data_IF_944892397910
#
_entry.id   IF_944892397910
#
_cell.length_a   1.000
_cell.length_b   1.000
_cell.length_c   1.000
_cell.angle_alpha   90.00
_cell.angle_beta   90.00
_cell.angle_gamma   90.00
#
_symmetry.space_group_name_H-M   'P 1'
#
loop_
_entity.id
_entity.type
_entity.pdbx_description
1 polymer ?
#
# COMPACT_ATOMS: atom_id res chain seq x y z
N UNK A 1 -16.77 -19.60 22.49
CA UNK A 1 -17.67 -20.47 23.34
C UNK A 1 -18.81 -20.51 22.66
N UNK A 2 -19.12 -21.41 21.95
CA UNK A 2 -20.44 -22.21 21.22
C UNK A 2 -20.82 -23.28 22.17
N UNK A 3 -21.53 -22.52 22.92
CA UNK A 3 -22.28 -23.76 23.55
C UNK A 3 -23.00 -23.41 24.88
N UNK A 4 -24.39 -22.63 24.59
CA UNK A 4 -25.27 -22.70 25.21
C UNK A 4 -26.31 -21.82 24.75
N UNK A 5 -27.21 -22.94 23.53
CA UNK A 5 -28.17 -22.59 22.79
C UNK A 5 -29.13 -23.97 22.91
N UNK A 6 -29.51 -24.02 24.16
CA UNK A 6 -30.89 -24.72 23.77
C UNK A 6 -31.43 -24.75 25.36
N UNK A 7 -33.02 -24.54 25.11
CA UNK A 7 -33.66 -24.72 26.43
C UNK A 7 -34.08 -22.89 27.01
N UNK A 8 -34.52 -22.09 26.34
CA UNK A 8 -35.86 -21.03 26.58
C UNK A 8 -36.25 -20.52 25.27
N UNK A 9 -36.99 -21.50 24.44
CA UNK A 9 -38.87 -20.90 23.95
C UNK A 9 -39.81 -20.96 25.11
N UNK A 10 -40.51 -19.63 24.86
CA UNK A 10 -41.70 -19.39 25.50
C UNK A 10 -41.84 -18.02 25.90
N UNK A 11 -41.46 -17.36 25.15
CA UNK A 11 -42.77 -16.09 25.70
C UNK A 11 -42.69 -15.11 24.38
N UNK A 12 -43.31 -16.10 23.67
CA UNK A 12 -44.31 -14.93 22.34
C UNK A 12 -45.88 -14.78 22.62
N UNK A 13 -45.98 -13.93 23.83
CA UNK A 13 -47.27 -13.72 23.91
C UNK A 13 -48.08 -12.98 22.33
N UNK A 14 -48.87 -13.18 22.39
CA UNK A 14 -49.81 -12.78 21.02
C UNK A 14 -49.79 -11.13 20.65
N UNK A 15 -49.01 -10.64 20.18
CA UNK A 15 -48.90 -9.33 19.68
C UNK A 15 -49.68 -9.63 18.56
N UNK A 16 -51.33 -9.55 18.62
CA UNK A 16 -51.96 -9.46 17.16
C UNK A 16 -52.01 -7.83 16.65
N UNK A 17 -51.22 -7.63 15.57
CA UNK A 17 -50.43 -7.06 14.38
C UNK A 17 -51.89 -6.00 13.65
N UNK A 18 -52.95 -5.55 15.44
CA UNK A 18 -53.81 -4.93 14.46
C UNK A 18 -54.14 -3.69 15.06
N UNK A 19 -53.12 -3.31 16.13
CA UNK A 19 -53.59 -1.80 17.31
C UNK A 19 -52.20 -1.41 16.74
N UNK A 20 -52.18 -0.13 16.09
CA UNK A 20 -51.27 0.99 15.94
C UNK A 20 -50.40 1.22 16.77
N UNK A 21 -51.19 1.23 18.39
CA UNK A 21 -50.36 1.57 19.34
C UNK A 21 -49.47 0.26 19.58
N UNK A 22 -49.63 -0.89 19.52
CA UNK A 22 -49.05 -1.71 19.86
C UNK A 22 -47.43 -1.64 19.04
N UNK A 23 -47.62 -1.46 17.61
CA UNK A 23 -46.85 -1.43 16.63
C UNK A 23 -46.00 -0.36 16.89
N UNK A 24 -46.32 1.09 17.42
CA UNK A 24 -46.28 2.22 18.06
C UNK A 24 -44.72 1.76 19.09
N UNK A 25 -45.49 1.11 20.11
CA UNK A 25 -45.10 0.67 21.28
C UNK A 25 -43.58 -0.02 20.90
N UNK A 26 -44.04 -1.40 19.72
CA UNK A 26 -42.81 -2.29 19.36
C UNK A 26 -41.67 -1.51 18.82
N UNK A 27 -42.13 -0.54 17.66
CA UNK A 27 -41.07 0.44 17.66
C UNK A 27 -40.14 0.75 18.13
N UNK A 28 -40.92 1.73 19.12
CA UNK A 28 -40.14 2.49 19.87
C UNK A 28 -39.39 1.98 21.06
N UNK A 29 -39.58 0.58 21.50
CA UNK A 29 -38.71 -0.49 22.40
C UNK A 29 -37.71 -0.87 21.27
N UNK A 30 -37.94 -1.13 20.33
CA UNK A 30 -37.08 -1.98 19.19
C UNK A 30 -35.74 -0.41 18.58
N UNK A 31 -36.77 0.47 18.66
CA UNK A 31 -35.93 1.72 18.72
C UNK A 31 -34.91 2.07 19.45
N UNK A 32 -35.13 1.64 20.94
CA UNK A 32 -34.52 2.06 22.44
C UNK A 32 -33.29 0.76 22.38
N UNK A 33 -33.53 -0.30 21.79
CA UNK A 33 -33.17 -1.29 22.20
C UNK A 33 -31.65 -1.48 21.27
N UNK A 34 -32.43 -1.30 19.92
CA UNK A 34 -30.84 -0.53 18.98
C UNK A 34 -30.65 0.70 19.10
N UNK A 35 -30.82 1.93 20.00
CA UNK A 35 -30.33 3.05 20.27
C UNK A 35 -29.25 2.52 21.44
N UNK A 36 -29.25 0.96 22.52
CA UNK A 36 -28.17 0.55 23.08
C UNK A 36 -26.99 -0.08 22.44
N UNK A 37 -27.43 -0.20 21.16
CA UNK A 37 -26.10 -0.81 19.86
C UNK A 37 -25.99 0.53 18.86
N UNK A 38 -26.57 1.37 18.93
CA UNK A 38 -26.32 2.67 17.78
C UNK A 38 -24.84 2.96 17.34
N UNK A 39 -24.08 2.19 18.48
CA UNK A 39 -22.22 3.11 17.88
C UNK A 39 -22.22 2.45 16.65
N UNK A 40 -22.41 1.30 15.90
CA UNK A 40 -22.12 0.88 14.38
C UNK A 40 -22.82 2.36 13.18
N UNK A 41 -24.14 2.74 13.91
CA UNK A 41 -25.36 3.25 12.45
C UNK A 41 -24.60 5.03 12.64
N UNK A 42 -23.91 5.69 13.73
CA UNK A 42 -23.35 7.04 13.85
C UNK A 42 -21.58 6.45 13.65
N UNK A 43 -21.50 6.00 13.78
CA UNK A 43 -20.10 5.36 13.04
C UNK A 43 -19.75 5.11 11.36
N UNK A 44 -20.96 4.91 11.41
CA UNK A 44 -20.88 4.49 9.74
C UNK A 44 -21.50 5.71 8.86
N UNK A 45 -22.55 6.79 9.31
CA UNK A 45 -21.93 8.01 9.09
C UNK A 45 -21.16 9.40 8.81
N UNK A 46 -20.22 8.79 9.96
CA UNK A 46 -19.05 9.65 10.08
C UNK A 46 -18.17 9.21 9.50
N UNK A 47 -17.90 7.98 9.66
CA UNK A 47 -15.92 7.88 8.62
C UNK A 47 -16.69 7.47 6.98
N UNK A 48 -15.57 8.00 6.24
CA UNK A 48 -15.87 7.61 5.08
C UNK A 48 -15.68 5.91 4.70
N UNK A 49 -16.55 5.21 3.67
CA UNK A 49 -16.29 3.95 3.70
C UNK A 49 -15.61 4.23 2.20
N UNK A 50 -14.67 3.65 1.87
CA UNK A 50 -14.08 3.30 0.12
C UNK A 50 -15.13 2.67 -0.81
N UNK A 51 -15.27 2.96 -1.39
CA UNK A 51 -15.81 2.43 -2.91
C UNK A 51 -15.70 0.66 -2.65
N UNK A 52 -16.28 -0.20 -2.65
CA UNK A 52 -15.85 -1.36 -3.06
C UNK A 52 -15.66 -1.69 -4.08
N UNK A 53 -14.67 -2.73 -4.26
CA UNK A 53 -14.13 -3.36 -5.46
C UNK A 53 -14.75 -3.39 -6.34
N UNK A 54 -16.49 -3.99 -6.00
CA UNK A 54 -17.34 -4.20 -7.35
C UNK A 54 -17.88 -2.87 -7.63
N UNK A 55 -18.08 -1.77 -6.59
CA UNK A 55 -18.57 -0.97 -7.40
C UNK A 55 -17.70 -0.06 -8.38
N UNK A 56 -16.06 -0.03 -7.76
CA UNK A 56 -15.08 0.34 -8.76
C UNK A 56 -15.01 -0.22 -10.50
N UNK A 57 -14.75 -1.65 -10.19
CA UNK A 57 -15.34 -2.05 -11.36
C UNK A 57 -16.41 -1.80 -12.07
N UNK A 58 -17.90 -1.94 -11.66
CA UNK A 58 -19.11 -1.37 -12.16
C UNK A 58 -18.89 -0.35 -13.23
N UNK A 59 -18.25 0.47 -12.27
CA UNK A 59 -17.79 2.09 -12.58
C UNK A 59 -16.85 2.19 -14.04
N UNK A 60 -16.00 1.21 -13.77
CA UNK A 60 -14.66 1.24 -14.43
C UNK A 60 -15.42 0.83 -16.30
N UNK A 61 -15.99 -0.61 -16.20
CA UNK A 61 -16.66 -1.26 -16.89
C UNK A 61 -17.74 -0.46 -18.01
N UNK A 62 -18.71 0.52 -17.46
CA UNK A 62 -19.47 1.68 -17.77
C UNK A 62 -18.62 2.45 -18.75
N UNK A 63 -17.41 3.69 -17.88
CA UNK A 63 -16.52 4.01 -18.34
C UNK A 63 -15.61 3.52 -19.73
N UNK A 64 -15.47 2.48 -20.05
CA UNK A 64 -14.85 2.15 -20.93
C UNK A 64 -15.88 1.86 -22.10
N UNK A 65 -16.82 0.90 -21.46
CA UNK A 65 -17.67 1.46 -22.94
C UNK A 65 -18.42 2.73 -23.29
N UNK A 66 -17.96 3.70 -22.89
CA UNK A 66 -18.48 4.56 -23.23
C UNK A 66 -17.42 5.37 -23.99
N UNK A 67 -16.32 4.87 -23.67
CA UNK A 67 -14.75 5.72 -24.26
C UNK A 67 -14.73 4.77 -25.49
N UNK A 68 -15.23 3.25 -25.65
CA UNK A 68 -14.34 2.59 -26.06
C UNK A 68 -15.34 2.14 -27.23
N UNK A 69 -16.87 1.84 -26.93
CA UNK A 69 -17.73 1.82 -27.46
C UNK A 69 -18.12 -0.09 -27.85
N UNK A 70 -17.16 -0.81 -26.84
CA UNK A 70 -17.33 -2.09 -26.09
C UNK A 70 -17.09 -2.40 -24.92
N UNK A 71 -17.85 -3.47 -24.82
CA UNK A 71 -17.65 -3.90 -22.89
C UNK A 71 -15.83 -4.28 -23.04
N UNK A 72 -15.23 -4.37 -21.61
CA UNK A 72 -14.06 -4.83 -21.43
C UNK A 72 -14.36 -6.17 -21.46
N UNK A 73 -12.52 -6.80 -21.76
CA UNK A 73 -12.75 -8.39 -21.66
C UNK A 73 -11.87 -8.89 -20.45
N UNK A 74 -11.73 -7.95 -19.80
CA UNK A 74 -10.39 -8.40 -18.76
C UNK A 74 -11.36 -7.10 -17.75
N UNK A 75 -10.96 -7.74 -16.32
CA UNK A 75 -10.93 -6.58 -15.51
C UNK A 75 -9.91 -7.53 -14.29
N UNK A 76 -9.21 -6.48 -14.18
CA UNK A 76 -7.52 -6.80 -12.74
C UNK A 76 -7.76 -5.99 -11.79
N UNK A 77 -7.07 -5.82 -10.65
CA UNK A 77 -6.60 -4.92 -9.66
C UNK A 77 -5.44 -5.33 -8.76
N UNK A 78 -4.71 -3.86 -8.39
CA UNK A 78 -3.98 -4.09 -7.50
C UNK A 78 -4.19 -3.39 -6.23
N UNK A 79 -4.28 -3.76 -5.28
CA UNK A 79 -4.24 -2.60 -3.63
C UNK A 79 -2.94 -1.56 -3.40
N UNK A 80 -3.16 -0.54 -2.75
CA UNK A 80 -1.77 -0.02 -2.40
C UNK A 80 -1.21 -0.58 -0.86
N UNK A 81 -0.58 0.26 -0.63
CA UNK A 81 0.33 -0.55 0.64
C UNK A 81 0.57 -0.01 1.66
N UNK A 82 0.36 0.61 2.78
CA UNK A 82 0.60 0.92 4.36
C UNK A 82 1.77 0.46 5.33
N UNK A 83 2.68 0.69 5.97
CA UNK A 83 3.54 0.82 6.79
C UNK A 83 2.75 1.17 8.15
N UNK A 84 2.65 -0.04 9.30
CA UNK A 84 2.28 0.08 10.29
C UNK A 84 3.67 0.61 11.05
N UNK A 85 5.23 0.28 10.95
CA UNK A 85 6.62 0.45 11.24
C UNK A 85 7.47 0.14 10.15
N UNK A 86 8.63 0.67 10.50
CA UNK A 86 9.37 0.13 9.60
C UNK A 86 10.19 0.84 8.70
N UNK A 87 9.55 2.35 8.40
CA UNK A 87 9.84 2.92 7.25
C UNK A 87 11.48 3.53 7.10
N UNK A 88 11.63 3.56 6.08
CA UNK A 88 13.29 3.47 5.57
C UNK A 88 14.09 2.37 5.85
N UNK A 89 13.64 1.20 6.51
CA UNK A 89 14.17 -0.05 6.76
C UNK A 89 14.77 -0.71 5.16
N UNK A 90 13.94 -0.62 4.45
CA UNK A 90 14.44 -1.36 3.06
C UNK A 90 15.56 -1.19 2.83
N UNK A 91 15.99 0.33 2.77
CA UNK A 91 17.55 0.53 2.50
C UNK A 91 18.49 -0.04 3.40
N UNK A 92 18.29 -0.18 4.54
CA UNK A 92 19.24 -0.67 5.94
C UNK A 92 18.95 -2.07 6.12
N UNK A 93 18.88 -2.87 5.25
CA UNK A 93 18.84 -4.66 5.36
C UNK A 93 17.58 -4.50 6.39
N UNK A 94 16.83 -3.92 7.00
CA UNK A 94 15.92 -4.53 8.10
C UNK A 94 14.63 -4.95 7.93
N UNK A 95 13.62 -4.50 8.32
CA UNK A 95 12.54 -5.72 8.60
C UNK A 95 11.12 -4.27 8.25
N UNK A 96 10.26 -4.40 8.02
CA UNK A 96 9.06 -3.50 7.82
C UNK A 96 7.79 -4.31 7.69
N UNK A 97 7.43 -3.59 8.75
CA UNK A 97 6.00 -4.48 9.13
C UNK A 97 4.66 -3.32 8.58
N UNK A 98 4.05 -4.12 7.38
CA UNK A 98 3.10 -3.50 6.30
C UNK A 98 2.32 -4.40 5.65
N UNK A 99 0.81 -3.94 5.71
CA UNK A 99 -0.78 -4.17 5.04
C UNK A 99 -0.87 -3.80 3.39
N UNK A 100 -1.55 -5.00 2.69
CA UNK A 100 -2.14 -4.16 1.86
C UNK A 100 -3.19 -3.82 2.23
N UNK A 101 -3.37 -2.40 1.66
CA UNK A 101 -5.09 -1.72 1.59
C UNK A 101 -6.48 -2.34 1.08
N UNK A 102 -7.26 -2.00 1.56
CA UNK A 102 -9.19 -2.48 0.64
C UNK A 102 -8.82 -0.88 -0.53
N UNK A 103 -7.89 -0.43 -0.50
CA UNK A 103 -7.55 0.71 -1.65
C UNK A 103 -7.40 0.17 -3.04
N UNK A 104 -7.86 0.10 -4.22
CA UNK A 104 -7.15 -0.09 -5.11
C UNK A 104 -7.01 0.59 -6.28
N UNK A 105 -6.02 0.13 -7.35
CA UNK A 105 -6.29 0.34 -8.92
C UNK A 105 -6.55 -0.67 -9.37
N UNK A 106 -7.41 -0.59 -10.44
CA UNK A 106 -8.69 -1.42 -11.45
C UNK A 106 -8.27 -0.78 -12.46
N UNK A 107 -7.91 -2.09 -13.71
CA UNK A 107 -7.80 -1.81 -15.41
C UNK A 107 -8.84 -2.46 -15.61
N UNK A 108 -10.12 -1.69 -16.00
CA UNK A 108 -10.69 -3.31 -17.40
C UNK A 108 -10.20 -2.79 -18.96
N UNK A 109 -9.94 -3.51 -19.37
CA UNK A 109 -9.24 -3.62 -20.55
C UNK A 109 -9.77 -4.69 -21.95
N UNK A 110 -9.99 -4.38 -22.84
CA UNK A 110 -9.73 -5.28 -24.27
C UNK A 110 -8.14 -5.14 -24.99
N UNK A 111 -8.50 -6.63 -25.51
CA UNK A 111 -6.96 -7.00 -26.05
C UNK A 111 -7.37 -6.73 -27.85
N UNK A 112 -6.44 -5.88 -28.20
CA UNK A 112 -6.34 -5.66 -30.05
C UNK A 112 -6.01 -6.49 -30.46
N UNK A 113 -5.85 -7.86 -30.77
CA UNK A 113 -5.30 -8.75 -31.69
C UNK A 113 -3.98 -8.52 -32.57
N UNK A 114 -4.94 -7.31 -33.82
CA UNK A 114 -3.94 -7.11 -34.82
C UNK A 114 -3.10 -5.53 -34.75
N UNK A 115 -3.26 -5.07 -33.61
CA UNK A 115 -2.84 -3.61 -33.32
C UNK A 115 -1.66 -3.33 -32.45
N UNK A 116 -0.79 -3.48 -32.60
CA UNK A 116 0.17 -2.74 -32.09
C UNK A 116 0.32 -1.75 -30.95
N UNK A 117 -0.93 -0.79 -31.34
CA UNK A 117 -1.20 0.38 -30.57
C UNK A 117 -1.89 0.01 -29.30
N UNK A 118 -1.54 0.89 -28.20
CA UNK A 118 -2.12 0.95 -27.24
C UNK A 118 -3.34 2.20 -27.31
N UNK A 119 -4.31 2.55 -26.20
CA UNK A 119 -4.87 3.09 -26.43
C UNK A 119 -5.47 2.94 -24.64
N UNK A 120 -5.21 4.02 -23.81
CA UNK A 120 -5.47 4.19 -22.42
C UNK A 120 -5.68 5.66 -21.55
N UNK A 121 -6.82 5.23 -20.99
CA UNK A 121 -7.38 6.09 -20.51
C UNK A 121 -7.82 6.16 -18.82
N UNK A 122 -7.47 7.11 -18.15
CA UNK A 122 -7.34 7.43 -16.69
C UNK A 122 -8.66 8.33 -16.20
N UNK A 123 -9.16 7.52 -15.36
CA UNK A 123 -10.19 8.58 -14.23
C UNK A 123 -9.82 9.25 -13.51
N UNK A 124 -8.34 9.48 -13.06
CA UNK A 124 -7.19 9.83 -12.12
C UNK A 124 -7.31 11.47 -12.64
N UNK A 125 -8.02 12.23 -12.09
CA UNK A 125 -7.92 13.82 -12.93
C UNK A 125 -6.69 14.40 -11.86
N UNK A 126 -5.44 14.74 -12.07
CA UNK A 126 -3.99 15.52 -11.79
C UNK A 126 -4.66 16.86 -12.69
N UNK A 127 -4.54 17.65 -12.21
CA UNK A 127 -4.89 19.05 -12.85
C UNK A 127 -3.84 19.55 -13.54
N UNK A 128 -4.49 19.52 -15.12
CA UNK A 128 -3.36 20.14 -16.02
C UNK A 128 -3.10 18.56 -16.71
N UNK A 129 -2.74 17.40 -16.26
CA UNK A 129 -2.88 16.71 -17.04
C UNK A 129 -3.65 15.70 -17.86
N UNK A 130 -3.30 15.12 -19.50
CA UNK A 130 -4.08 14.55 -19.85
C UNK A 130 -4.35 13.57 -19.41
N UNK A 131 -5.48 12.83 -19.51
CA UNK A 131 -6.09 11.84 -18.84
C UNK A 131 -6.44 10.53 -20.08
N UNK A 132 -5.66 10.40 -21.59
CA UNK A 132 -5.68 9.83 -22.40
C UNK A 132 -4.16 9.94 -23.10
N UNK A 133 -3.89 8.78 -23.30
CA UNK A 133 -2.73 8.01 -23.83
C UNK A 133 -2.97 7.21 -24.97
N UNK A 134 -2.35 7.35 -26.74
CA UNK A 134 -1.95 6.44 -27.41
C UNK A 134 -0.58 6.39 -27.93
N UNK A 135 -0.08 5.20 -27.70
CA UNK A 135 1.25 5.17 -28.59
C UNK A 135 1.04 2.98 -28.89
N UNK A 136 2.39 3.01 -29.45
CA UNK A 136 3.10 2.05 -29.97
C UNK A 136 3.48 1.23 -29.38
N UNK A 137 3.46 -0.14 -28.75
CA UNK A 137 4.33 -0.63 -28.26
C UNK A 137 5.43 -0.72 -29.17
N UNK A 138 6.14 -0.10 -29.66
CA UNK A 138 7.69 -0.70 -30.29
C UNK A 138 8.54 0.14 -29.24
N UNK A 139 10.14 -0.03 -30.13
CA UNK A 139 10.74 0.41 -29.13
C UNK A 139 10.89 2.38 -28.64
N UNK A 140 10.65 2.89 -29.81
CA UNK A 140 10.27 4.47 -29.48
C UNK A 140 8.97 4.98 -28.81
N UNK A 141 8.10 3.85 -29.32
CA UNK A 141 6.88 4.55 -28.60
C UNK A 141 7.05 4.06 -26.83
N UNK A 142 7.70 3.20 -26.60
CA UNK A 142 7.98 3.40 -25.30
C UNK A 142 9.23 4.22 -24.27
N UNK A 143 9.03 4.95 -25.14
CA UNK A 143 10.13 6.46 -23.99
C UNK A 143 9.15 6.69 -23.09
N UNK A 144 9.94 7.04 -21.65
CA UNK A 144 9.57 7.30 -20.70
C UNK A 144 9.96 8.46 -20.57
N UNK A 145 10.36 9.45 -21.67
CA UNK A 145 10.32 11.21 -21.58
C UNK A 145 9.10 11.94 -21.78
N UNK A 146 8.09 11.11 -21.56
CA UNK A 146 6.47 11.62 -21.59
C UNK A 146 6.25 12.96 -21.14
N UNK A 147 5.68 13.94 -21.45
CA UNK A 147 5.13 14.97 -20.66
C UNK A 147 4.24 14.17 -19.89
N UNK A 148 3.81 13.47 -20.08
CA UNK A 148 2.14 12.90 -19.33
C UNK A 148 2.73 11.84 -18.47
N UNK A 149 2.91 12.22 -17.08
CA UNK A 149 3.86 11.31 -15.68
C UNK A 149 3.35 9.76 -15.76
N UNK A 150 1.30 9.69 -16.04
CA UNK A 150 1.35 8.40 -15.23
C UNK A 150 1.55 7.58 -16.28
N UNK A 151 1.23 7.68 -18.13
CA UNK A 151 1.88 6.57 -18.71
C UNK A 151 2.94 6.54 -18.88
N UNK A 152 4.15 6.98 -18.27
CA UNK A 152 5.30 6.63 -18.18
C UNK A 152 5.59 5.46 -17.10
N UNK A 153 4.59 4.69 -16.03
CA UNK A 153 4.37 3.75 -15.43
C UNK A 153 3.92 2.82 -16.31
N UNK A 154 3.41 2.56 -16.87
CA UNK A 154 2.25 1.92 -17.86
C UNK A 154 3.63 1.25 -18.87
N UNK A 155 4.19 2.16 -19.79
CA UNK A 155 5.63 2.31 -20.61
C UNK A 155 6.44 1.45 -20.06
N UNK A 156 6.71 1.64 -18.45
CA UNK A 156 7.94 1.13 -17.72
C UNK A 156 7.54 -0.08 -17.87
N UNK A 157 6.01 -0.63 -17.35
CA UNK A 157 5.62 -1.81 -17.13
C UNK A 157 6.02 -2.82 -18.28
N UNK A 158 5.11 -2.18 -19.60
CA UNK A 158 5.37 -2.94 -20.89
C UNK A 158 6.97 -3.06 -21.56
N UNK A 159 7.94 -2.39 -20.75
CA UNK A 159 9.24 -2.30 -20.92
C UNK A 159 10.05 -3.96 -20.27
N UNK A 160 9.74 -3.80 -19.03
CA UNK A 160 10.37 -4.88 -17.55
C UNK A 160 9.53 -5.81 -17.81
N UNK A 161 8.21 -6.11 -18.35
CA UNK A 161 7.17 -7.30 -18.59
C UNK A 161 8.48 -8.95 -19.48
N UNK A 162 7.96 -9.81 -18.81
CA UNK A 162 9.21 -10.92 -18.91
C UNK A 162 8.92 -11.76 -20.30
N UNK A 163 7.85 -10.61 -21.06
CA UNK A 163 7.87 -11.50 -22.01
C UNK A 163 8.20 -10.24 -23.40
N UNK A 164 9.13 -11.24 -24.10
CA UNK A 164 9.53 -10.30 -25.48
C UNK A 164 8.45 -9.43 -25.87
N UNK A 165 9.27 -7.84 -25.91
CA UNK A 165 7.54 -7.25 -26.51
C UNK A 165 7.28 -7.56 -27.48
N UNK A 166 7.37 -7.81 -28.26
CA UNK A 166 6.91 -7.97 -29.64
C UNK A 166 6.02 -9.37 -29.89
N UNK A 167 5.63 -9.82 -28.69
CA UNK A 167 4.62 -11.06 -28.27
C UNK A 167 3.63 -10.49 -27.22
N UNK A 168 3.38 -9.11 -27.00
CA UNK A 168 2.54 -7.77 -26.55
C UNK A 168 1.75 -7.18 -27.23
N UNK A 169 0.55 -7.58 -27.27
CA UNK A 169 -0.16 -6.83 -28.42
C UNK A 169 -0.68 -5.46 -27.35
N UNK A 170 -1.25 -4.61 -28.52
CA UNK A 170 -1.85 -3.28 -28.44
C UNK A 170 -3.11 -4.09 -27.18
N UNK A 171 -3.68 -2.87 -26.93
CA UNK A 171 -4.86 -2.61 -25.72
C UNK A 171 -5.66 -1.81 -25.44
N UNK A 172 -6.74 -1.76 -25.28
CA UNK A 172 -7.80 -0.62 -24.80
C UNK A 172 -8.03 -0.95 -23.13
N UNK A 173 -7.67 0.09 -22.93
CA UNK A 173 -7.20 0.05 -20.98
C UNK A 173 -7.67 1.61 -20.71
N UNK A 174 -8.85 1.09 -19.36
CA UNK A 174 -9.89 1.93 -18.19
C UNK A 174 -8.75 1.67 -17.19
N UNK A 175 -8.17 3.57 -16.45
CA UNK A 175 -7.41 2.91 -15.27
C UNK A 175 -8.41 3.63 -14.33
N UNK A 176 -9.31 2.95 -13.48
CA UNK A 176 -9.75 3.68 -12.06
C UNK A 176 -8.98 3.32 -10.89
N UNK A 177 -9.17 4.16 -9.36
CA UNK A 177 -8.26 4.03 -8.27
C UNK A 177 -8.99 4.47 -6.95
N UNK A 178 -9.24 3.50 -6.07
CA UNK A 178 -9.84 4.43 -5.05
C UNK A 178 -8.16 4.89 -3.78
N UNK A 179 -7.43 4.84 -4.86
CA UNK A 179 -5.90 5.21 -3.65
C UNK A 179 -5.87 6.99 -3.99
N UNK A 180 -5.59 7.43 -2.96
CA UNK A 180 -5.15 8.88 -2.78
C UNK A 180 -3.95 9.15 -3.77
N UNK A 181 -3.67 9.64 -4.66
CA UNK A 181 -2.73 9.62 -5.43
C UNK A 181 -1.42 10.78 -4.73
N UNK A 182 -0.40 10.45 -4.84
CA UNK A 182 0.26 11.12 -3.83
C UNK A 182 0.72 11.41 -2.40
N UNK A 183 0.13 10.54 -1.70
CA UNK A 183 -0.27 10.17 -0.01
C UNK A 183 0.78 9.13 0.37
N UNK A 184 1.46 8.82 -0.17
CA UNK A 184 2.23 7.71 0.03
C UNK A 184 1.38 6.30 0.36
N UNK A 185 0.61 6.01 0.17
CA UNK A 185 -0.11 4.37 0.10
C UNK A 185 -0.14 3.72 -0.89
N UNK A 186 0.79 4.30 -1.59
CA UNK A 186 1.44 3.18 -3.66
C UNK A 186 0.59 3.01 -3.95
N UNK A 187 0.22 4.20 -4.65
CA UNK A 187 -0.49 4.68 -6.07
C UNK A 187 0.10 4.05 -7.20
N UNK A 188 1.29 4.17 -7.18
CA UNK A 188 2.28 4.58 -8.17
C UNK A 188 2.70 2.37 -8.35
N UNK A 189 2.76 2.06 -6.88
CA UNK A 189 3.42 0.70 -6.67
C UNK A 189 1.58 -0.13 -7.45
N UNK A 190 0.53 0.40 -6.84
CA UNK A 190 -0.32 -0.39 -6.71
C UNK A 190 -0.90 -0.31 -8.95
N UNK A 191 -0.93 0.83 -9.43
CA UNK A 191 -0.69 1.18 -11.23
C UNK A 191 -0.03 -0.07 -11.95
N UNK A 192 1.64 0.14 -10.97
CA UNK A 192 1.98 -1.02 -11.86
C UNK A 192 1.68 -2.45 -11.78
N UNK A 193 1.88 -2.70 -10.55
CA UNK A 193 0.77 -4.05 -10.59
C UNK A 193 -0.02 -4.71 -11.24
N UNK A 194 -1.34 -3.47 -11.31
CA UNK A 194 -1.98 -3.93 -12.00
C UNK A 194 -1.94 -4.32 -13.00
N UNK A 195 -1.15 -2.92 -13.82
CA UNK A 195 -0.38 -3.15 -15.17
C UNK A 195 0.11 -4.33 -15.95
N UNK A 196 0.85 -5.18 -14.53
CA UNK A 196 1.39 -6.27 -14.83
C UNK A 196 0.61 -7.31 -14.64
N UNK A 197 -0.49 -6.85 -14.39
CA UNK A 197 -1.46 -8.04 -13.94
C UNK A 197 -2.40 -8.10 -15.36
N UNK A 198 -2.90 -6.98 -15.61
CA UNK A 198 -3.24 -6.94 -17.25
C UNK A 198 -2.15 -7.35 -17.79
N UNK A 199 -0.70 -7.61 -18.57
CA UNK A 199 -0.46 -8.11 -18.82
C UNK A 199 -0.20 -9.64 -19.07
N UNK A 200 -0.24 -10.41 -18.09
CA UNK A 200 -0.45 -11.49 -17.60
C UNK A 200 -1.56 -12.07 -18.36
N UNK A 201 -2.71 -11.42 -17.94
CA UNK A 201 -3.97 -11.74 -18.84
C UNK A 201 -4.36 -11.94 -20.11
N UNK A 202 -3.99 -10.87 -20.69
CA UNK A 202 -3.78 -10.39 -21.94
C UNK A 202 -2.77 -11.40 -23.10
N UNK A 203 -1.08 -11.77 -22.15
CA UNK A 203 -0.32 -12.70 -22.68
C UNK A 203 -0.82 -13.89 -22.81
N UNK A 204 -1.75 -14.22 -21.37
CA UNK A 204 -2.06 -15.81 -21.04
C UNK A 204 0.14 -16.52 -20.33
N UNK A 205 0.36 -15.30 -20.31
CA UNK A 205 1.95 -15.89 -19.41
C UNK A 205 2.10 -15.35 -17.83
N UNK A 206 1.82 -16.05 -17.19
CA UNK A 206 1.46 -15.86 -15.66
C UNK A 206 2.83 -15.87 -14.86
N UNK A 207 3.77 -15.11 -14.32
CA UNK A 207 4.76 -15.21 -13.61
C UNK A 207 4.44 -15.55 -11.94
N UNK A 208 5.02 -17.56 -12.06
CA UNK A 208 4.75 -18.00 -10.77
C UNK A 208 5.62 -17.49 -9.24
N UNK A 209 6.93 -17.18 -9.80
CA UNK A 209 7.52 -16.66 -8.93
C UNK A 209 6.81 -15.11 -7.98
N UNK A 210 6.71 -15.00 -7.01
CA UNK A 210 6.08 -13.29 -6.36
C UNK A 210 6.85 -12.73 -6.57
N UNK A 211 8.35 -12.90 -6.15
CA UNK A 211 9.78 -12.27 -6.09
C UNK A 211 10.28 -11.66 -7.88
N UNK A 212 10.06 -12.55 -8.60
CA UNK A 212 10.53 -12.14 -9.99
C UNK A 212 9.66 -11.13 -10.67
N UNK A 213 8.04 -11.42 -10.06
CA UNK A 213 7.03 -10.19 -10.14
C UNK A 213 7.05 -9.07 -9.73
N UNK A 214 7.61 -8.89 -8.61
CA UNK A 214 8.24 -8.06 -7.90
C UNK A 214 9.24 -7.05 -8.20
N UNK A 215 10.13 -7.71 -8.80
CA UNK A 215 11.41 -7.08 -8.99
C UNK A 215 10.95 -6.71 -10.42
N UNK A 216 10.48 -7.02 -11.06
CA UNK A 216 10.19 -6.92 -12.42
C UNK A 216 9.40 -5.25 -12.45
N UNK A 217 8.59 -5.19 -11.75
CA UNK A 217 7.44 -3.75 -10.84
C UNK A 217 8.65 -3.01 -10.28
N UNK A 218 9.51 -3.32 -9.67
CA UNK A 218 10.32 -2.29 -8.67
C UNK A 218 11.31 -1.31 -10.16
N UNK A 219 11.29 -2.42 -10.83
CA UNK A 219 12.29 -1.84 -12.40
C UNK A 219 11.51 -0.58 -13.00
N UNK A 220 10.42 -1.05 -13.14
CA UNK A 220 9.40 -0.08 -13.81
C UNK A 220 9.13 0.76 -12.81
N UNK A 221 9.19 1.11 -11.90
CA UNK A 221 8.66 2.20 -10.33
C UNK A 221 10.41 2.92 -10.86
N UNK A 222 11.17 2.51 -10.87
CA UNK A 222 12.74 3.11 -10.58
C UNK A 222 12.65 3.97 -12.04
N UNK A 223 12.15 3.26 -13.24
CA UNK A 223 12.49 3.77 -14.68
C UNK A 223 11.19 5.05 -14.95
N UNK A 224 10.18 4.70 -14.34
CA UNK A 224 9.06 5.86 -14.12
C UNK A 224 9.59 6.82 -13.81
N UNK A 225 9.81 6.87 -12.58
CA UNK A 225 10.29 7.77 -11.61
C UNK A 225 11.55 8.40 -11.33
N UNK A 226 12.74 7.83 -11.86
CA UNK A 226 14.16 8.28 -11.96
C UNK A 226 14.51 8.04 -10.45
N UNK A 227 13.64 7.53 -9.68
CA UNK A 227 14.20 7.32 -8.04
C UNK A 227 13.75 5.69 -7.55
N UNK A 228 15.32 5.28 -6.68
CA UNK A 228 14.88 4.01 -6.30
C UNK A 228 13.77 4.09 -5.17
N UNK A 229 12.93 2.52 -5.39
CA UNK A 229 12.08 2.50 -4.13
C UNK A 229 12.21 0.88 -3.49
N UNK A 230 11.90 0.52 -2.04
CA UNK A 230 12.18 -0.88 -1.92
C UNK A 230 11.12 -1.61 -2.68
N UNK A 231 11.96 -2.95 -2.69
CA UNK A 231 10.97 -3.76 -3.22
C UNK A 231 9.45 -4.74 -2.59
N UNK A 232 9.27 -4.39 -1.33
CA UNK A 232 8.66 -4.48 -0.53
C UNK A 232 7.06 -3.53 -1.35
N UNK A 233 7.39 -2.59 -1.67
CA UNK A 233 5.99 -1.80 -2.56
C UNK A 233 5.46 -1.99 -3.60
N UNK A 234 6.35 -3.22 -4.03
CA UNK A 234 5.91 -3.79 -5.07
C UNK A 234 5.60 -5.51 -4.88
N UNK A 235 6.02 -6.16 -3.91
CA UNK A 235 5.91 -7.11 -3.18
C UNK A 235 4.52 -6.96 -2.48
N UNK A 236 4.42 -6.17 -1.98
CA UNK A 236 3.32 -6.67 -0.70
C UNK A 236 1.53 -6.27 -2.02
N UNK A 237 1.46 -5.21 -2.23
CA UNK A 237 0.21 -5.11 -3.76
C UNK A 237 0.36 -6.42 -4.34
N UNK A 238 1.51 -7.92 -3.94
CA UNK A 238 1.37 -8.85 -5.41
C UNK A 238 0.93 -10.41 -3.89
N UNK A 239 1.38 -10.00 -2.69
CA UNK A 239 1.26 -11.32 -2.04
C UNK A 239 0.35 -10.65 -0.58
N UNK A 240 -0.40 -9.71 -0.87
CA UNK A 240 -0.98 -9.16 0.56
C UNK A 240 -2.05 -10.22 1.07
N UNK A 241 -2.72 -10.63 2.14
CA UNK A 241 -3.84 -11.43 2.36
C UNK A 241 -4.44 -10.56 3.17
N UNK A 242 -5.82 -11.18 2.98
CA UNK A 242 -6.40 -10.72 3.64
C UNK A 242 -7.09 -10.43 5.29
N UNK A 243 -6.97 -9.94 5.67
CA UNK A 243 -6.91 -10.40 7.85
C UNK A 243 -5.80 -10.19 7.99
N UNK A 244 -4.42 -10.58 7.17
CA UNK A 244 -3.05 -9.94 7.94
C UNK A 244 -2.44 -9.05 7.45
N UNK A 245 -1.41 -8.69 8.47
CA UNK A 245 -0.10 -7.69 8.35
C UNK A 245 1.05 -8.85 8.13
N UNK A 246 1.85 -7.76 7.60
CA UNK A 246 3.06 -8.83 6.56
C UNK A 246 4.32 -8.14 7.18
N UNK A 247 5.46 -8.67 8.05
CA UNK A 247 6.42 -8.25 8.11
C UNK A 247 7.74 -8.79 7.36
N UNK A 248 8.11 -8.01 5.84
CA UNK A 248 8.95 -8.27 5.17
C UNK A 248 10.15 -8.29 5.82
N UNK A 249 11.25 -8.77 5.73
CA UNK A 249 12.31 -8.97 6.13
C UNK A 249 13.69 -8.81 4.91
N UNK A 250 14.01 -7.12 4.60
CA UNK A 250 14.79 -7.05 3.32
C UNK A 250 15.59 -7.39 3.27
N UNK A 251 16.79 -8.18 3.87
CA UNK A 251 17.76 -8.93 4.09
C UNK A 251 17.66 -9.98 3.21
N UNK A 252 16.60 -11.26 3.92
CA UNK A 252 16.17 -12.34 3.71
C UNK A 252 15.27 -12.52 2.65
N UNK A 253 14.53 -11.51 2.32
CA UNK A 253 13.26 -11.75 1.41
C UNK A 253 12.41 -12.64 1.95
N UNK A 254 12.30 -12.54 2.97
CA UNK A 254 11.37 -13.34 3.84
C UNK A 254 9.72 -12.53 4.08
N UNK A 255 8.93 -13.43 4.49
CA UNK A 255 8.00 -12.90 4.77
C UNK A 255 7.07 -13.55 6.23
N UNK A 256 7.43 -13.08 6.85
CA UNK A 256 6.24 -13.37 8.25
C UNK A 256 4.89 -12.47 8.10
N UNK A 257 3.76 -13.64 8.14
CA UNK A 257 2.26 -13.23 8.81
C UNK A 257 2.14 -13.29 10.00
N UNK A 258 1.18 -11.55 10.33
CA UNK A 258 0.80 -11.78 11.41
C UNK A 258 -0.96 -11.91 11.35
N UNK A 259 -1.53 -12.37 12.00
CA UNK A 259 -2.93 -12.27 11.88
C UNK A 259 -3.83 -11.16 12.68
N UNK A 260 -3.98 -10.13 11.71
CA UNK A 260 -5.05 -9.22 12.15
C UNK A 260 -6.83 -9.44 12.32
N UNK A 261 -7.23 -9.53 13.60
CA UNK A 261 -8.62 -10.26 13.99
C UNK A 261 -9.23 -8.98 15.32
N UNK A 262 -9.09 -8.20 15.07
CA UNK A 262 -9.37 -7.28 16.25
C UNK A 262 -10.97 -6.94 16.16
N UNK A 263 -11.26 -7.25 17.77
CA UNK A 263 -13.27 -7.07 17.68
C UNK A 263 -13.40 -6.03 17.58
N UNK A 264 -12.73 -4.77 18.30
CA UNK A 264 -13.15 -3.61 18.63
C UNK A 264 -12.42 -2.24 18.09
N UNK A 265 -11.23 -2.33 17.18
CA UNK A 265 -9.66 -1.73 16.88
C UNK A 265 -10.19 -1.78 15.44
N UNK A 266 -9.74 -0.04 15.38
CA UNK A 266 -9.89 -0.05 13.73
C UNK A 266 -8.30 0.26 13.43
N UNK A 267 -7.39 0.70 12.58
CA UNK A 267 -6.95 1.40 11.41
C UNK A 267 -7.29 2.73 10.99
N UNK A 268 -7.05 3.80 11.22
CA UNK A 268 -7.72 5.30 10.91
C UNK A 268 -6.85 5.91 9.99
N UNK A 269 -6.87 5.94 8.47
CA UNK A 269 -5.99 7.16 7.90
C UNK A 269 -7.07 7.95 8.07
N UNK A 270 -5.99 9.50 8.32
CA UNK A 270 -6.37 11.08 8.58
C UNK A 270 -5.60 11.39 7.53
N UNK A 271 -6.07 12.19 6.40
CA UNK A 271 -5.65 12.98 5.23
C UNK A 271 -5.28 14.32 6.10
N UNK A 272 -3.83 15.18 5.54
CA UNK A 272 -3.56 16.36 5.72
C UNK A 272 -4.29 17.20 4.79
N UNK A 273 -4.38 18.07 4.96
CA UNK A 273 -4.95 19.08 3.70
C UNK A 273 -3.86 19.95 2.82
N UNK A 274 -2.65 19.40 3.20
CA UNK A 274 -1.68 19.93 2.76
C UNK A 274 -0.73 18.98 1.64
N UNK A 275 -0.41 19.44 0.43
CA UNK A 275 0.55 18.52 -0.36
C UNK A 275 1.64 18.16 -0.29
N UNK A 276 2.41 17.11 -0.48
CA UNK A 276 3.84 16.73 -0.37
C UNK A 276 4.94 17.36 -0.62
N UNK A 277 5.42 18.09 0.61
CA UNK A 277 6.87 18.94 0.39
C UNK A 277 8.64 17.71 -0.09
N UNK A 278 8.79 18.27 -1.00
CA UNK A 278 10.14 17.43 -1.25
C UNK A 278 10.79 16.46 -1.17
N UNK A 279 10.90 15.77 -2.30
CA UNK A 279 11.48 14.28 -2.28
C UNK A 279 13.08 14.07 -2.26
N UNK A 280 13.91 15.02 -2.13
CA UNK A 280 15.15 14.96 -2.02
C UNK A 280 15.93 14.60 -0.50
N UNK A 281 14.83 15.29 0.73
CA UNK A 281 15.58 14.83 1.90
C UNK A 281 15.84 13.50 2.24
N UNK A 282 14.54 12.20 1.57
CA UNK A 282 14.86 11.01 1.86
C UNK A 282 16.43 10.41 1.41
N UNK A 283 16.52 10.63 0.07
CA UNK A 283 18.23 10.26 -0.04
C UNK A 283 19.38 10.90 0.05
N UNK A 284 19.22 11.80 0.75
CA UNK A 284 20.28 12.54 1.80
C UNK A 284 20.09 11.09 2.82
N UNK A 285 19.66 11.22 4.04
CA UNK A 285 19.34 10.25 4.98
C UNK A 285 19.67 8.92 4.87
N UNK A 286 19.16 8.23 3.66
CA UNK A 286 19.73 7.04 3.15
C UNK A 286 21.47 7.01 2.72
N UNK A 287 22.07 8.40 2.42
CA UNK A 287 23.63 8.13 2.19
C UNK A 287 24.08 8.55 3.54
N UNK A 288 23.35 8.86 5.09
CA UNK A 288 23.93 8.79 5.91
C UNK A 288 24.08 7.73 6.67
N UNK A 289 23.13 6.96 6.52
CA UNK A 289 23.43 5.78 7.23
C UNK A 289 23.86 4.69 6.49
N UNK A 290 24.85 4.64 5.12
CA UNK A 290 25.31 3.97 4.68
C UNK A 290 26.63 4.45 5.26
N UNK A 291 27.03 5.58 5.10
CA UNK A 291 28.53 6.16 5.94
C UNK A 291 28.28 5.96 7.57
N UNK A 292 27.15 5.81 7.98
CA UNK A 292 27.66 5.06 9.25
C UNK A 292 28.07 4.22 9.28
N UNK A 293 27.16 3.14 8.31
CA UNK A 293 27.19 1.67 8.33
C UNK A 293 29.04 1.53 7.39
N UNK A 294 29.79 2.20 7.06
CA UNK A 294 30.75 2.03 6.49
C UNK A 294 31.66 2.38 7.72
N UNK A 295 31.65 3.25 8.24
CA UNK A 295 32.56 3.23 9.38
C UNK A 295 32.11 2.62 10.25
N UNK A 296 31.64 2.04 10.94
CA UNK A 296 31.34 0.58 11.72
C UNK A 296 31.87 -0.72 11.32
N UNK A 297 32.39 -0.53 9.70
CA UNK A 297 32.73 -2.05 9.26
C UNK A 297 31.57 -2.94 8.95
N UNK A 298 30.61 -2.14 8.69
CA UNK A 298 28.98 -3.26 9.38
C UNK A 298 28.60 -2.92 7.00
N UNK A 299 27.93 -4.07 6.49
CA UNK A 299 27.52 -3.84 5.39
C UNK A 299 26.24 -3.04 5.45
N UNK A 300 25.77 -2.98 6.73
CA UNK A 300 24.35 -2.51 6.62
C UNK A 300 24.01 -1.97 8.27
N UNK A 301 23.56 -1.17 8.56
CA UNK A 301 22.89 -0.56 10.28
C UNK A 301 22.14 -1.60 10.43
N UNK A 302 21.26 -2.64 10.12
CA UNK A 302 20.94 -4.15 10.54
C UNK A 302 21.33 -4.61 11.78
N UNK A 303 22.74 -4.40 11.34
CA UNK A 303 23.88 -5.54 12.71
C UNK A 303 24.72 -4.25 13.48
N UNK A 304 23.85 -2.82 13.46
CA UNK A 304 24.40 -1.96 14.14
C UNK A 304 23.84 -2.19 15.78
N UNK A 305 24.70 -1.84 16.96
CA UNK A 305 23.61 -0.94 17.98
C UNK A 305 24.38 -0.06 18.95
N UNK A 306 22.85 0.77 19.54
CA UNK A 306 23.42 1.98 19.79
C UNK A 306 24.70 1.91 20.51
N UNK A 307 24.99 1.38 21.58
CA UNK A 307 26.54 1.11 21.85
C UNK A 307 27.79 1.07 20.95
N UNK A 308 27.55 0.20 19.55
CA UNK A 308 28.48 0.63 18.40
C UNK A 308 28.28 1.70 17.96
N UNK A 309 27.20 2.70 17.63
CA UNK A 309 27.36 3.73 16.83
C UNK A 309 28.00 4.38 18.18
N UNK A 310 27.63 4.66 19.14
CA UNK A 310 28.65 5.37 20.00
C UNK A 310 30.34 5.81 19.61
N UNK A 311 30.95 4.86 19.01
CA UNK A 311 32.43 4.58 19.02
C UNK A 311 33.01 5.27 17.70
N UNK A 312 31.51 5.60 16.92
CA UNK A 312 32.04 6.62 15.81
C UNK A 312 31.31 7.68 15.76
N UNK A 313 30.79 8.11 17.01
CA UNK A 313 29.85 9.51 17.13
C UNK A 313 30.66 10.58 16.64
N UNK A 314 32.06 10.95 17.21
CA UNK A 314 32.65 12.01 16.75
C UNK A 314 32.94 11.98 15.95
N UNK A 315 32.61 11.11 15.03
CA UNK A 315 33.43 11.24 13.04
C UNK A 315 31.92 11.78 12.88
N UNK A 316 30.98 12.04 12.88
CA UNK A 316 29.45 11.95 12.43
C UNK A 316 28.78 13.18 13.07
N UNK A 317 27.99 14.18 11.75
CA UNK A 317 27.02 15.32 12.52
C UNK A 317 26.06 14.41 13.27
N UNK A 318 25.79 15.02 13.97
CA UNK A 318 24.26 14.97 14.87
C UNK A 318 22.93 14.77 13.90
N UNK A 319 22.96 15.46 13.14
CA UNK A 319 21.83 14.24 11.84
C UNK A 319 22.12 13.00 11.76
N UNK A 320 23.24 12.48 11.18
CA UNK A 320 23.73 11.65 10.77
C UNK A 320 23.58 10.32 11.48
N UNK A 321 24.00 10.54 13.24
CA UNK A 321 24.08 9.64 14.27
C UNK A 321 22.39 9.63 14.75
N UNK A 322 21.81 10.52 14.39
CA UNK A 322 20.04 10.86 14.80
C UNK A 322 19.72 9.61 13.81
N UNK A 323 19.87 9.81 12.67
CA UNK A 323 19.48 9.41 11.44
C UNK A 323 19.50 7.39 11.76
N UNK A 324 20.93 7.41 11.90
CA UNK A 324 21.43 5.66 12.53
C UNK A 324 20.63 4.84 12.98
N UNK A 325 20.65 5.71 14.76
CA UNK A 325 20.20 5.86 15.74
C UNK A 325 18.51 5.18 15.36
N UNK A 326 17.75 6.38 14.36
CA UNK A 326 16.48 5.79 14.16
C UNK A 326 16.48 3.99 13.38
N UNK A 327 17.03 3.76 12.14
CA UNK A 327 17.01 2.79 11.77
C UNK A 327 17.54 1.73 12.64
N UNK A 328 18.31 1.63 13.81
CA UNK A 328 18.86 0.65 14.53
C UNK A 328 17.50 0.20 15.57
N UNK A 329 16.96 1.07 16.09
CA UNK A 329 15.44 0.71 16.79
C UNK A 329 14.76 0.76 16.10
N UNK A 330 14.50 1.23 15.07
CA UNK A 330 13.19 1.00 13.85
C UNK A 330 12.88 -0.68 13.67
N UNK A 331 14.14 -1.34 13.07
CA UNK A 331 14.47 -2.76 13.31
C UNK A 331 13.52 -3.98 14.25
N UNK A 332 14.18 -3.08 15.59
CA UNK A 332 13.65 -3.48 16.35
C UNK A 332 11.92 -3.13 17.10
N UNK A 333 11.52 -1.84 16.79
CA UNK A 333 9.87 -1.93 16.89
C UNK A 333 9.58 -2.57 15.81
N UNK A 334 10.02 -2.73 14.78
CA UNK A 334 9.22 -3.82 13.98
C UNK A 334 8.80 -4.94 14.36
N UNK A 335 9.77 -6.11 15.04
CA UNK A 335 9.68 -6.90 15.08
C UNK A 335 8.86 -7.67 16.42
N UNK A 336 9.18 -6.40 17.72
CA UNK A 336 8.32 -6.27 18.77
C UNK A 336 7.01 -5.72 18.27
N UNK A 337 6.29 -5.21 16.97
CA UNK A 337 4.93 -4.93 17.02
C UNK A 337 4.70 -6.43 16.56
N UNK A 338 5.16 -6.76 15.16
CA UNK A 338 4.19 -8.30 15.29
C UNK A 338 4.23 -9.01 15.97
N UNK A 339 4.89 -9.38 17.12
CA UNK A 339 4.81 -9.79 18.47
C UNK A 339 3.32 -9.79 18.95
N UNK A 340 3.57 -8.02 19.21
CA UNK A 340 2.45 -7.64 19.77
C UNK A 340 0.85 -7.96 18.88
N UNK A 341 0.93 -7.44 17.61
CA UNK A 341 -0.09 -7.93 16.90
C UNK A 341 -0.86 -9.67 17.20
N UNK A 342 0.24 -10.36 17.40
CA UNK A 342 -0.26 -12.35 17.59
C UNK A 342 -0.64 -12.53 19.07
N UNK A 343 -0.49 -11.40 20.17
CA UNK A 343 -1.23 -11.68 21.13
C UNK A 343 -1.83 -10.52 21.39
N UNK A 344 -2.44 -9.87 20.22
CA UNK A 344 -3.94 -8.85 20.49
C UNK A 344 -3.62 -7.96 21.54
N UNK A 345 -2.30 -6.99 21.84
CA UNK A 345 -1.62 -6.56 22.08
C UNK A 345 -1.86 -5.00 22.27
N UNK A 346 -3.14 -4.55 21.98
CA UNK A 346 -2.95 -3.11 21.15
C UNK A 346 -2.69 -1.99 21.51
N UNK A 347 -2.92 -2.12 22.84
CA UNK A 347 -2.01 -0.51 23.78
C UNK A 347 -0.93 -0.77 23.56
N UNK A 348 -0.30 -1.80 23.73
CA UNK A 348 1.85 -1.77 23.31
C UNK A 348 1.74 -1.26 21.97
N UNK A 349 0.80 -1.89 21.36
CA UNK A 349 1.30 -1.99 19.74
C UNK A 349 1.16 -0.48 19.40
N UNK A 350 0.20 0.21 19.58
CA UNK A 350 0.04 1.86 19.70
C UNK A 350 1.25 2.68 20.51
N UNK A 351 1.41 2.34 21.50
CA UNK A 351 2.51 3.09 22.19
C UNK A 351 4.17 2.57 20.87
N UNK A 352 4.45 1.65 20.26
CA UNK A 352 5.10 1.07 19.34
C UNK A 352 5.30 2.62 18.46
N UNK A 353 3.94 2.52 17.49
CA UNK A 353 3.89 3.51 16.68
C UNK A 353 3.43 4.76 17.03
N UNK A 354 3.37 5.45 18.33
CA UNK A 354 4.36 6.55 18.77
C UNK A 354 5.41 7.02 19.00
N UNK A 355 6.21 5.43 19.29
CA UNK A 355 7.95 5.67 19.13
C UNK A 355 8.47 5.49 18.06
N UNK A 356 7.69 5.04 16.91
CA UNK A 356 8.18 4.76 15.85
C UNK A 356 7.78 6.36 15.27
N UNK A 357 6.71 7.47 15.79
CA UNK A 357 6.38 8.60 14.96
C UNK A 357 7.73 9.67 15.53
N UNK A 358 7.71 9.70 16.91
CA UNK A 358 8.55 10.31 17.71
C UNK A 358 10.19 10.11 17.30
N UNK A 359 10.40 9.20 16.68
CA UNK A 359 11.99 8.96 15.90
C UNK A 359 11.90 9.03 14.51
N UNK A 360 11.06 8.83 13.89
CA UNK A 360 10.74 9.64 12.34
C UNK A 360 10.72 11.10 12.40
N UNK A 361 10.16 11.93 12.97
CA UNK A 361 9.99 13.47 13.64
C UNK A 361 11.46 13.94 13.87
N UNK A 362 11.98 13.73 14.88
CA UNK A 362 13.56 13.67 15.79
C UNK A 362 14.61 13.23 15.34
N UNK A 363 14.51 12.29 14.99
CA UNK A 363 16.20 11.60 14.59
C UNK A 363 16.18 11.44 13.26
N UNK A 364 14.99 11.54 12.47
CA UNK A 364 14.96 11.03 10.66
C UNK A 364 14.44 12.48 10.30
N UNK A 365 14.14 13.25 10.91
CA UNK A 365 13.56 14.56 10.43
C UNK A 365 12.42 14.84 9.56
N UNK A 366 11.38 13.87 9.34
CA UNK A 366 10.47 13.44 8.46
C UNK A 366 9.32 13.85 9.26
N UNK A 367 9.05 14.95 9.09
CA UNK A 367 7.35 15.40 9.83
C UNK A 367 7.41 16.92 9.30
N UNK A 368 5.94 17.15 9.37
CA UNK A 368 5.67 18.63 9.12
C UNK A 368 4.87 19.24 10.39
N UNK A 369 4.67 20.40 10.15
CA UNK A 369 3.57 21.25 11.18
C UNK A 369 2.29 20.71 11.29
N UNK A 370 1.83 20.66 10.06
CA UNK A 370 0.37 19.87 9.99
C UNK A 370 0.15 18.44 10.50
N UNK A 371 0.96 17.82 10.37
CA UNK A 371 1.09 15.99 10.95
C UNK A 371 1.29 16.80 12.42
N UNK A 372 1.92 17.37 12.58
CA UNK A 372 2.72 17.64 14.13
C UNK A 372 0.93 18.12 14.95
N UNK A 373 0.06 18.69 14.17
CA UNK A 373 -1.02 19.55 14.82
C UNK A 373 -2.08 18.17 14.75
N UNK A 374 -2.03 17.53 13.53
CA UNK A 374 -3.10 16.52 13.55
C UNK A 374 -2.97 15.30 14.95
N UNK A 375 -1.25 15.16 15.19
CA UNK A 375 -0.83 13.88 16.22
C UNK A 375 -1.61 14.67 17.86
N UNK A 376 -1.43 16.17 18.53
CA UNK A 376 -2.14 17.11 19.43
C UNK A 376 -2.68 16.57 19.24
N UNK A 377 -3.37 16.83 18.75
CA UNK A 377 -5.46 16.67 18.70
C UNK A 377 -5.65 15.03 18.87
N UNK A 378 -5.22 14.34 18.77
CA UNK A 378 -5.62 12.90 18.79
C UNK A 378 -5.05 12.25 19.90
N UNK A 379 -3.68 12.46 20.34
CA UNK A 379 -2.81 12.25 21.47
C UNK A 379 -3.48 11.34 22.26
N UNK A 380 -4.06 12.41 23.38
CA UNK A 380 -4.41 12.51 24.47
C UNK A 380 -6.25 11.99 24.49
N UNK A 381 -6.83 11.41 23.19
CA UNK A 381 -8.02 11.25 23.32
C UNK A 381 -8.03 9.38 24.17
N UNK A 382 -8.44 9.77 24.92
CA UNK A 382 -9.40 7.93 25.02
C UNK A 382 -9.37 7.36 23.80
N UNK A 383 -8.58 5.38 24.07
CA UNK A 383 -9.08 5.02 22.63
C UNK A 383 -8.51 5.28 21.72
N UNK A 384 -7.29 6.52 21.44
CA UNK A 384 -6.39 6.37 20.32
C UNK A 384 -5.10 5.89 21.40
N UNK A 385 -4.90 4.83 20.79
CA UNK A 385 -4.03 4.04 21.24
C UNK A 385 -2.57 4.27 21.01
N UNK A 386 -2.09 4.81 19.50
CA UNK A 386 -1.41 4.64 18.58
C UNK A 386 -1.47 5.60 17.38
N UNK A 387 -0.45 6.59 16.87
CA UNK A 387 -0.70 6.82 16.12
C UNK A 387 1.17 7.23 15.33
N UNK A 388 0.91 7.25 13.79
CA UNK A 388 2.08 7.77 13.41
C UNK A 388 2.19 8.40 11.61
N UNK A 389 2.85 8.85 11.22
CA UNK A 389 2.97 9.44 9.77
C UNK A 389 3.16 8.28 8.89
N UNK A 390 2.49 8.40 7.87
CA UNK A 390 2.79 7.17 6.60
C UNK A 390 3.61 7.88 5.71
N UNK A 391 4.52 7.64 5.15
CA UNK A 391 5.16 8.00 3.86
C UNK A 391 6.43 8.39 3.52
N UNK A 392 7.38 8.30 2.52
CA UNK A 392 8.76 8.71 2.47
C UNK A 392 8.92 10.30 2.80
N UNK A 393 8.15 11.47 2.24
CA UNK A 393 8.56 12.85 2.41
C UNK A 393 7.42 13.80 3.28
N UNK A 394 7.76 13.63 4.04
CA UNK A 394 6.77 14.67 4.99
C UNK A 394 5.39 14.38 4.74
N UNK A 395 5.47 12.86 4.94
CA UNK A 395 3.99 12.66 4.81
C UNK A 395 3.07 13.05 5.08
N UNK A 396 1.79 13.00 3.92
CA UNK A 396 0.47 13.84 4.32
C UNK A 396 -0.64 12.70 4.86
N UNK A 397 -0.42 11.67 5.55
CA UNK A 397 -1.07 10.63 5.83
C UNK A 397 -0.83 10.33 7.38
N UNK A 398 -1.36 10.47 8.32
CA UNK A 398 -1.84 9.97 9.93
C UNK A 398 -2.77 8.47 9.63
N UNK A 399 -1.51 7.55 10.07
CA UNK A 399 -2.20 6.47 10.46
C UNK A 399 -2.41 6.06 12.09
N UNK A 400 -3.36 5.85 12.47
CA UNK A 400 -3.96 5.96 14.00
C UNK A 400 -4.65 4.19 14.28
N UNK A 401 -4.17 4.14 15.47
CA UNK A 401 -4.86 2.94 16.14
C UNK A 401 -6.19 2.92 17.13
N UNK A 402 -6.84 3.05 17.09
CA UNK A 402 -8.04 3.37 17.72
C UNK A 402 -9.43 2.62 18.03
N UNK A 403 -9.53 2.58 19.13
CA UNK A 403 -10.28 1.66 19.84
C UNK A 403 -12.12 2.27 18.98
N UNK A 404 -12.98 1.24 18.46
CA UNK A 404 -13.62 1.63 17.84
C UNK A 404 -15.01 2.97 18.80
N UNK A 405 -15.16 3.13 19.86
CA UNK A 405 -15.72 3.78 20.83
C UNK A 405 -15.35 4.88 20.89
N UNK A 406 -13.92 5.13 20.40
CA UNK A 406 -12.83 6.61 20.12
C UNK A 406 -12.94 7.09 18.69
N UNK A 407 -13.68 6.62 17.95
CA UNK A 407 -13.36 7.22 16.56
C UNK A 407 -14.35 8.53 16.36
N UNK A 408 -15.34 8.41 16.77
CA UNK A 408 -16.50 9.92 16.84
C UNK A 408 -15.66 10.89 17.68
N UNK A 409 -15.44 10.41 19.25
CA UNK A 409 -14.26 11.87 19.50
C UNK A 409 -13.35 12.38 18.51
N UNK A 410 -12.50 11.05 18.18
CA UNK A 410 -10.99 11.71 17.04
C UNK A 410 -11.64 12.20 16.31
N UNK A 411 -12.50 12.22 15.18
CA UNK A 411 -13.12 12.91 14.22
C UNK A 411 -13.75 14.26 14.41
N UNK A 412 -14.25 14.09 15.99
CA UNK A 412 -14.90 15.96 16.45
C UNK A 412 -13.63 16.39 16.67
N UNK A 413 -12.43 16.11 17.09
CA UNK A 413 -11.32 16.68 17.39
C UNK A 413 -10.84 17.47 16.22
N UNK A 414 -10.88 16.24 14.96
CA UNK A 414 -9.54 17.10 14.39
C UNK A 414 -10.78 18.17 13.19
N UNK A 415 -12.15 17.95 13.16
CA UNK A 415 -12.95 18.88 12.46
C UNK A 415 -13.16 20.08 13.35
N UNK A 416 -13.05 20.16 14.47
CA UNK A 416 -13.01 21.46 15.76
C UNK A 416 -11.58 22.07 14.75
N UNK A 417 -10.58 21.23 14.57
CA UNK A 417 -9.32 21.93 14.18
C UNK A 417 -9.50 23.04 12.81
N UNK A 418 -9.60 22.25 11.92
CA UNK A 418 -10.05 22.39 10.18
C UNK A 418 -8.33 21.41 9.57
N UNK A 419 -8.60 20.86 10.34
CA UNK A 419 -6.85 20.32 9.97
C UNK A 419 -6.99 18.83 9.57
N UNK A 420 -8.18 18.09 8.96
CA UNK A 420 -8.72 16.90 8.27
C UNK A 420 -9.44 16.93 7.29
N UNK A 421 -9.25 16.65 6.18
CA UNK A 421 -10.53 16.47 4.91
C UNK A 421 -11.04 15.44 4.90
N UNK A 422 -10.51 14.21 5.18
CA UNK A 422 -11.04 13.21 4.93
C UNK A 422 -9.86 11.77 6.00
N UNK A 423 -11.02 10.94 6.76
CA UNK A 423 -10.55 9.96 7.19
C UNK A 423 -11.33 8.57 7.02
N UNK A 424 -10.49 7.72 7.12
CA UNK A 424 -11.31 6.28 6.23
C UNK A 424 -10.83 5.32 7.20
N UNK A 425 -11.52 4.63 7.46
CA UNK A 425 -10.51 3.07 8.18
C UNK A 425 -10.34 2.20 7.15
N UNK A 426 -8.59 1.67 7.18
CA UNK A 426 -8.25 0.49 6.62
C UNK A 426 -8.28 -0.72 6.90
N UNK A 427 -8.31 -1.15 6.49
CA UNK A 427 -8.02 -3.47 6.28
C UNK A 427 -6.87 -3.91 5.86
N UNK A 428 -6.55 -4.76 6.49
CA UNK A 428 -5.57 -5.86 5.33
C UNK A 428 -6.31 -5.99 4.67
N UNK A 429 -5.73 -6.79 3.39
CA UNK A 429 -6.55 -6.83 2.28
C UNK A 429 -5.82 -7.87 1.45
N UNK A 430 -6.82 -8.52 0.44
CA UNK A 430 -5.63 -9.92 -0.45
C UNK A 430 -4.96 -8.46 -1.38
N UNK A 431 -4.13 -9.12 -1.96
CA UNK A 431 -3.14 -8.43 -2.79
C UNK A 431 -3.57 -8.69 -4.71
N UNK A 432 -3.12 -8.14 -5.58
CA UNK A 432 -3.60 -8.39 -6.91
C UNK A 432 -3.69 -9.45 -7.68
N UNK A 433 -5.47 -8.96 -7.78
CA UNK A 433 -6.14 -10.24 -8.80
C UNK A 433 -6.85 -9.79 -10.36
N UNK A 434 -7.07 -11.29 -11.04
CA UNK A 434 -7.50 -10.96 -12.23
C UNK A 434 -9.61 -11.52 -11.82
N UNK A 435 -9.79 -10.67 -12.39
CA UNK A 435 -11.40 -10.55 -11.55
C UNK A 435 -12.38 -11.43 -12.94
N UNK A 436 -11.79 -10.99 -14.23
CA UNK A 436 -12.27 -11.79 -15.38
C UNK A 436 -10.91 -11.28 -16.55
N UNK A 437 -11.11 -12.46 -17.18
CA UNK A 437 -10.35 -12.91 -18.39
C UNK A 437 -11.37 -13.70 -19.87
N UNK A 438 -10.83 -13.39 -20.82
CA UNK A 438 -11.90 -13.68 -22.30
C UNK A 438 -10.88 -14.88 -22.29
N UNK A 439 -11.70 -16.07 -22.09
CA UNK A 439 -11.02 -17.20 -22.46
C UNK A 439 -11.00 -17.99 -23.66
N UNK A 440 -11.61 -17.27 -24.63
CA UNK A 440 -11.95 -17.66 -26.23
C UNK A 440 -10.92 -16.82 -26.93
N UNK A 441 -10.14 -16.27 -26.41
CA UNK A 441 -9.12 -15.65 -27.31
C UNK A 441 -8.27 -16.54 -27.53
N UNK A 442 -7.92 -16.94 -29.04
CA UNK A 442 -6.64 -17.87 -29.09
C UNK A 442 -5.59 -17.24 -29.34
N UNK A 443 -4.33 -17.90 -28.89
CA UNK A 443 -2.70 -17.75 -28.64
C UNK A 443 -2.51 -17.75 -30.26
N UNK A 444 -1.88 -16.44 -30.68
CA UNK A 444 -0.60 -17.15 -31.59
C UNK A 444 0.70 -18.06 -30.58
N UNK A 445 1.04 -18.91 -31.45
CA UNK A 445 2.12 -19.86 -30.74
C UNK A 445 3.30 -19.47 -30.52
N UNK A 446 3.56 -19.24 -28.81
CA UNK A 446 4.74 -18.84 -28.52
C UNK A 446 5.71 -19.73 -28.29
N UNK A 447 6.70 -19.61 -29.45
CA UNK A 447 8.04 -20.35 -29.79
C UNK A 447 8.64 -20.77 -28.89
N UNK A 448 8.47 -21.40 -27.93
CA UNK A 448 9.54 -21.72 -26.33
C UNK A 448 10.77 -21.63 -27.00
N UNK A 449 11.07 -20.84 -26.75
CA UNK A 449 12.91 -20.82 -26.64
C UNK A 449 13.21 -22.02 -25.20
N UNK A 450 13.58 -22.85 -26.12
CA UNK A 450 13.76 -23.97 -24.80
C UNK A 450 15.45 -23.83 -25.16
N UNK A 451 16.06 -22.60 -25.08
CA UNK A 451 17.59 -22.89 -24.52
C UNK A 451 17.92 -23.35 -23.52
N UNK A 452 17.98 -24.62 -22.76
CA UNK A 452 18.63 -25.37 -21.83
C UNK A 452 19.30 -24.27 -20.31
N UNK A 453 18.89 -23.60 -19.56
CA UNK A 453 19.83 -22.98 -18.30
C UNK A 453 20.45 -24.60 -18.11
N UNK A 454 21.43 -24.44 -18.46
CA UNK A 454 22.51 -25.43 -17.58
C UNK A 454 23.04 -24.81 -16.31
N UNK A 455 22.85 -26.07 -15.61
CA UNK A 455 22.95 -25.89 -13.85
C UNK A 455 24.40 -25.50 -13.58
N UNK A 456 24.74 -23.83 -14.01
CA UNK A 456 26.17 -23.31 -13.56
C UNK A 456 25.78 -21.80 -13.31
N UNK A 457 24.61 -21.80 -12.92
CA UNK A 457 24.30 -19.75 -12.35
C UNK A 457 23.57 -19.44 -11.08
N UNK A 458 23.66 -20.73 -10.30
CA UNK A 458 23.15 -20.13 -8.99
C UNK A 458 23.54 -19.38 -8.01
N UNK A 459 25.25 -18.83 -8.29
CA UNK A 459 25.77 -17.81 -7.10
C UNK A 459 26.56 -16.50 -7.85
N UNK A 460 25.58 -16.27 -9.13
CA UNK A 460 26.25 -14.80 -9.77
C UNK A 460 24.53 -13.34 -10.10
N UNK A 461 23.55 -14.49 -9.91
CA UNK A 461 22.25 -13.53 -10.01
C UNK A 461 21.75 -13.26 -8.62
N UNK A 462 22.42 -13.30 -7.79
CA UNK A 462 21.63 -13.09 -6.38
C UNK A 462 22.42 -11.86 -5.38
N UNK A 463 24.02 -11.53 -6.03
CA UNK A 463 24.71 -10.94 -5.53
C UNK A 463 25.00 -9.58 -6.29
N UNK A 464 24.75 -9.42 -7.47
CA UNK A 464 25.21 -8.42 -8.46
C UNK A 464 24.31 -7.12 -8.57
N UNK A 465 22.96 -7.16 -8.19
CA UNK A 465 22.32 -6.47 -8.37
C UNK A 465 22.31 -5.73 -6.69
N UNK A 466 22.15 -5.81 -6.15
CA UNK A 466 22.58 -4.95 -4.48
C UNK A 466 23.68 -4.77 -4.25
N UNK A 467 24.72 -5.16 -5.20
CA UNK A 467 25.50 -4.39 -5.06
C UNK A 467 26.26 -3.23 -6.43
N UNK A 468 25.33 -3.18 -7.31
CA UNK A 468 25.30 -2.26 -8.55
C UNK A 468 24.97 -1.12 -8.09
N UNK A 469 24.18 -0.68 -6.52
CA UNK A 469 23.89 0.35 -6.20
C UNK A 469 25.49 0.81 -5.31
N UNK A 470 26.11 -0.17 -5.13
CA UNK A 470 27.55 0.27 -3.91
C UNK A 470 28.71 0.57 -5.01
N UNK A 471 28.44 -0.19 -6.11
CA UNK A 471 29.80 0.08 -7.18
C UNK A 471 29.24 1.25 -7.73
N UNK A 472 28.39 1.88 -8.38
CA UNK A 472 28.36 3.43 -8.92
C UNK A 472 28.58 4.74 -8.32
N UNK A 473 29.16 4.24 -6.80
CA UNK A 473 29.51 5.82 -6.69
C UNK A 473 30.92 5.58 -6.20
N UNK A 474 31.46 4.26 -6.30
CA UNK A 474 33.21 3.84 -5.67
C UNK A 474 33.91 4.95 -6.23
N UNK A 475 33.69 5.78 -7.43
CA UNK A 475 35.20 6.23 -7.98
C UNK A 475 34.67 7.23 -8.12
N UNK A 476 35.11 8.15 -7.11
CA UNK A 476 35.54 9.69 -7.09
C UNK A 476 35.87 10.22 -5.97
#
# INVERSE_FOLDING_TARGET
>A
MCNNLEEKSNYCGPYTLNDVTSIKQFAQDYANEISLYMDDFVYTKEVHQSPSLKMLVSFAEKEFHREFSKPPTYAVYAPGCVNLCGESEDFNDGKILSMATQLVTVIVGSRRATSRVCKIKTLLREKGEENYAKFSINTSGLDTSSQVTWVNYVKAVIRNFRVSKEYIPGFKALIVSSIPIKRGLGSSSALIVAMYTLLEAITKVYTTNTLEKSIACQQAEKIAMSVSCGIWKTLLPIVGIEGKIMEFDSRLLEIQEHVWSPLDIDLIFINSTEDVIDTLVYQKYLNQCREVAFALNLISLRDATIPKLATVGQLFSSSSLKAACHVINETDRVTTAGQLIDHCHWKKLGNVMWESHCSMRDNFGSSCSQIQRIMSMIQNIPGVYGARIVGRDFGTIVLALVHRHAVRTMVNALRSGDQCQEYQVVKPSSGSGILYADTNEQLLPIVSNKKRLRKSHRNNLFVGDYNDYHQQHTIQ
#
